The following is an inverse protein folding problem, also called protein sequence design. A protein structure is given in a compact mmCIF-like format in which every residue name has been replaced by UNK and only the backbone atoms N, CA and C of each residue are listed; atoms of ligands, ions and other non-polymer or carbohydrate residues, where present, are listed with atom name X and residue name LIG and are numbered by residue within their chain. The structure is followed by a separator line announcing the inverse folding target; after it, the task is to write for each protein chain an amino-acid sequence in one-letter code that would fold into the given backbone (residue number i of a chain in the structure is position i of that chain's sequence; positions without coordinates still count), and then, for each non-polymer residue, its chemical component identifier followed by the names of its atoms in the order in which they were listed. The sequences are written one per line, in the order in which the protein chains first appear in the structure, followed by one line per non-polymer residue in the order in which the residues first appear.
data_IF_134340284599
#
_entry.id   IF_134340284599
#
_cell.length_a   1.000
_cell.length_b   1.000
_cell.length_c   1.000
_cell.angle_alpha   90.00
_cell.angle_beta   90.00
_cell.angle_gamma   90.00
#
_symmetry.space_group_name_H-M   'P 1'
#
loop_
_entity.id
_entity.type
_entity.pdbx_description
1 polymer ?
#
# COMPACT_ATOMS: atom_id res chain seq x y z
N UNK A 1 -30.98 -6.61 -69.31
CA UNK A 1 -30.55 -7.38 -68.17
C UNK A 1 -28.87 -7.34 -68.18
N UNK A 2 -28.54 -6.33 -67.64
CA UNK A 2 -27.14 -6.31 -67.79
C UNK A 2 -26.70 -5.78 -65.97
N UNK A 3 -26.38 -6.14 -65.23
CA UNK A 3 -25.38 -5.86 -63.88
C UNK A 3 -24.72 -4.73 -63.71
N UNK A 4 -24.81 -3.94 -62.79
CA UNK A 4 -23.62 -3.13 -61.98
C UNK A 4 -23.46 -3.11 -60.41
N UNK A 5 -22.88 -3.73 -60.21
CA UNK A 5 -22.16 -3.91 -58.62
C UNK A 5 -21.49 -2.45 -58.23
N UNK A 6 -22.12 -2.18 -57.39
CA UNK A 6 -21.37 -1.05 -56.85
C UNK A 6 -21.02 -1.41 -55.58
N UNK A 7 -19.44 -2.30 -55.25
CA UNK A 7 -19.42 -2.22 -54.40
C UNK A 7 -18.98 -0.68 -53.03
N UNK A 8 -19.53 -0.48 -52.49
CA UNK A 8 -19.40 0.52 -51.30
C UNK A 8 -18.42 -0.09 -50.09
N UNK A 9 -17.30 -0.22 -50.73
CA UNK A 9 -16.80 -0.59 -49.30
C UNK A 9 -16.00 0.42 -48.72
N UNK A 10 -16.59 0.69 -48.30
CA UNK A 10 -16.04 2.24 -46.98
C UNK A 10 -15.26 1.90 -46.04
N UNK A 11 -13.86 2.51 -46.35
CA UNK A 11 -12.77 2.22 -45.71
C UNK A 11 -12.44 2.96 -44.21
N UNK A 12 -12.59 1.39 -43.20
CA UNK A 12 -12.67 1.72 -41.55
C UNK A 12 -10.90 1.99 -41.77
N UNK A 13 -10.45 3.20 -42.36
CA UNK A 13 -9.34 3.79 -41.20
C UNK A 13 -9.57 3.68 -39.97
N UNK A 14 -9.16 2.53 -39.66
CA UNK A 14 -8.47 3.03 -37.31
C UNK A 14 -7.32 4.11 -37.54
N UNK A 15 -7.66 5.17 -37.36
CA UNK A 15 -6.40 6.12 -36.93
C UNK A 15 -6.07 5.70 -35.38
N UNK A 16 -5.04 4.93 -35.98
CA UNK A 16 -4.08 5.00 -34.52
C UNK A 16 -3.30 5.96 -34.17
N UNK A 17 -4.74 6.70 -33.88
CA UNK A 17 -4.38 8.19 -32.76
C UNK A 17 -3.88 8.00 -31.87
N UNK A 18 -2.47 8.19 -31.49
CA UNK A 18 -1.81 7.77 -30.23
C UNK A 18 -2.89 8.58 -29.14
N UNK A 19 -3.26 7.95 -27.88
CA UNK A 19 -4.09 8.62 -26.89
C UNK A 19 -2.93 9.73 -26.57
N UNK A 20 -3.00 10.85 -26.70
CA UNK A 20 -2.67 12.39 -25.75
C UNK A 20 -3.35 12.13 -24.75
N UNK A 21 -2.78 11.46 -23.72
CA UNK A 21 -3.48 11.57 -22.37
C UNK A 21 -3.24 12.78 -21.56
N UNK A 22 -4.61 13.73 -22.02
CA UNK A 22 -4.52 15.22 -21.40
C UNK A 22 -4.47 14.98 -20.01
N UNK A 23 -5.02 14.31 -19.14
CA UNK A 23 -5.57 14.04 -17.61
C UNK A 23 -4.24 13.80 -16.90
N UNK A 24 -4.69 14.01 -15.76
CA UNK A 24 -3.90 14.10 -14.40
C UNK A 24 -3.15 12.72 -14.04
N UNK A 25 -4.29 11.64 -15.07
CA UNK A 25 -3.28 10.56 -14.72
C UNK A 25 -2.88 9.95 -15.88
N UNK A 26 -1.63 9.23 -15.67
CA UNK A 26 -1.05 7.81 -16.70
C UNK A 26 -1.81 7.46 -17.49
N UNK A 27 -2.88 6.45 -16.94
CA UNK A 27 -3.47 5.99 -17.65
C UNK A 27 -2.62 4.92 -18.36
N UNK A 28 -2.12 3.90 -17.54
CA UNK A 28 -0.62 2.95 -18.13
C UNK A 28 -1.71 1.40 -17.60
N UNK A 29 -1.87 0.95 -18.99
CA UNK A 29 -2.74 -0.60 -18.81
C UNK A 29 -1.84 -1.64 -18.16
N UNK A 30 -0.40 -1.78 -18.55
CA UNK A 30 0.24 -2.05 -17.53
C UNK A 30 0.15 -2.17 -16.38
N UNK A 31 -0.27 -1.41 -15.70
CA UNK A 31 -0.56 -1.00 -13.80
C UNK A 31 -1.76 -1.54 -13.84
N UNK A 32 -3.21 -0.84 -14.05
CA UNK A 32 -4.31 -1.53 -14.14
C UNK A 32 -5.06 -0.97 -14.86
N UNK A 33 -6.27 -2.04 -14.75
CA UNK A 33 -7.39 -1.33 -15.89
C UNK A 33 -8.31 -0.26 -15.58
N UNK A 34 -9.48 -0.13 -16.28
CA UNK A 34 -9.36 1.58 -16.10
C UNK A 34 -10.55 1.68 -15.20
N UNK A 35 -10.51 0.86 -14.44
CA UNK A 35 -11.88 0.56 -12.92
C UNK A 35 -10.59 0.42 -12.07
N UNK A 36 -9.38 0.61 -12.10
CA UNK A 36 -8.72 0.27 -11.10
C UNK A 36 -7.94 -1.21 -10.59
N UNK A 37 -8.89 -2.09 -11.41
CA UNK A 37 -7.90 -3.52 -10.84
C UNK A 37 -6.64 -3.69 -11.48
N UNK A 38 -6.12 -3.86 -10.57
CA UNK A 38 -4.06 -3.78 -10.70
C UNK A 38 -4.30 -5.47 -11.44
N UNK A 39 -3.06 -4.89 -12.22
CA UNK A 39 -2.53 -6.23 -13.44
C UNK A 39 -2.81 -7.72 -12.31
N UNK A 40 -2.13 -7.28 -11.41
CA UNK A 40 -1.90 -8.56 -10.67
C UNK A 40 -1.19 -8.36 -9.52
N UNK A 41 -0.76 -9.58 -8.55
CA UNK A 41 -0.54 -9.34 -7.35
C UNK A 41 0.60 -8.57 -6.72
N UNK A 42 1.35 -8.31 -7.81
CA UNK A 42 2.96 -7.71 -7.73
C UNK A 42 2.69 -6.33 -8.08
N UNK A 43 1.78 -5.88 -8.21
CA UNK A 43 1.26 -4.26 -9.00
C UNK A 43 1.75 -3.65 -8.18
N UNK A 44 2.67 -2.59 -8.39
CA UNK A 44 3.06 -1.50 -7.41
C UNK A 44 1.94 -0.46 -7.77
N UNK A 45 1.10 0.52 -6.31
CA UNK A 45 -0.17 1.45 -6.45
C UNK A 45 0.39 2.68 -6.23
N UNK A 46 1.64 2.94 -6.34
CA UNK A 46 1.85 4.14 -6.05
C UNK A 46 2.85 4.45 -6.88
N UNK A 47 3.02 6.39 -7.22
CA UNK A 47 3.71 6.61 -8.49
C UNK A 47 5.30 6.17 -8.26
N UNK A 48 6.12 6.14 -9.02
CA UNK A 48 7.29 5.56 -8.62
C UNK A 48 8.30 6.84 -8.34
N UNK A 49 7.74 7.95 -8.47
CA UNK A 49 8.58 9.12 -8.43
C UNK A 49 8.34 9.48 -6.49
N UNK A 50 7.22 8.67 -6.05
CA UNK A 50 6.90 8.98 -4.79
C UNK A 50 7.97 8.16 -3.72
N UNK A 51 8.68 7.37 -4.21
CA UNK A 51 9.28 6.70 -3.80
C UNK A 51 10.48 7.26 -3.03
N UNK A 52 11.34 7.69 -3.48
CA UNK A 52 12.44 8.93 -2.91
C UNK A 52 12.02 10.21 -2.27
N UNK A 53 13.01 9.98 -1.34
CA UNK A 53 12.81 11.43 -0.64
C UNK A 53 13.90 12.62 -0.93
N UNK A 54 13.81 13.69 -0.84
CA UNK A 54 14.39 14.72 -1.56
C UNK A 54 16.32 14.55 -1.01
N UNK A 55 16.17 13.99 0.18
CA UNK A 55 17.60 14.21 0.49
C UNK A 55 18.07 12.66 0.17
N UNK A 56 17.63 12.13 -0.73
CA UNK A 56 17.71 10.20 -1.33
C UNK A 56 19.53 10.67 -1.89
N UNK A 57 20.37 9.84 -1.76
CA UNK A 57 21.63 9.85 -2.46
C UNK A 57 21.19 7.93 -2.61
N UNK A 58 21.53 8.33 -4.20
CA UNK A 58 21.71 6.95 -5.25
C UNK A 58 23.01 6.27 -5.17
N UNK A 59 22.87 5.12 -5.04
CA UNK A 59 24.18 3.93 -4.21
C UNK A 59 25.55 4.63 -4.54
N UNK A 60 25.69 4.73 -6.43
CA UNK A 60 26.31 5.09 -6.53
C UNK A 60 27.61 6.10 -5.86
N UNK A 61 26.59 6.81 -5.28
CA UNK A 61 26.93 8.26 -4.53
C UNK A 61 27.25 7.97 -3.20
N UNK A 62 26.98 6.81 -2.42
CA UNK A 62 26.98 6.71 -1.19
C UNK A 62 28.54 6.49 -1.03
N UNK A 63 28.75 6.88 0.39
CA UNK A 63 30.33 7.21 1.05
C UNK A 63 30.87 5.27 1.62
N UNK A 64 31.51 5.47 1.25
CA UNK A 64 32.40 3.50 1.65
C UNK A 64 32.07 3.61 3.08
N UNK A 65 31.58 2.00 3.84
CA UNK A 65 31.80 1.97 5.05
C UNK A 65 30.72 2.67 6.19
N UNK A 66 29.37 3.39 5.44
CA UNK A 66 28.56 4.04 6.13
C UNK A 66 27.55 2.66 6.99
N UNK A 67 27.39 2.77 8.16
CA UNK A 67 25.86 1.62 8.71
C UNK A 67 24.35 2.26 7.88
N UNK A 68 23.94 1.87 6.85
CA UNK A 68 22.83 2.75 6.07
C UNK A 68 21.50 2.85 7.24
N UNK A 69 21.02 2.11 8.28
CA UNK A 69 20.03 2.14 8.45
C UNK A 69 19.60 3.19 9.51
N UNK A 70 20.34 4.09 9.57
CA UNK A 70 20.09 5.65 10.37
C UNK A 70 20.33 6.98 9.61
N UNK A 71 20.46 6.64 8.64
CA UNK A 71 21.28 7.83 7.50
C UNK A 71 19.87 7.97 6.89
N UNK A 72 19.05 9.29 6.84
CA UNK A 72 18.23 9.99 6.19
C UNK A 72 18.07 9.84 4.71
N UNK A 73 19.27 9.76 4.68
CA UNK A 73 20.25 10.09 2.99
C UNK A 73 19.89 8.64 2.25
N UNK A 74 19.85 7.40 2.90
CA UNK A 74 20.18 6.28 2.27
C UNK A 74 18.40 5.72 2.58
N UNK A 75 17.39 6.10 3.30
CA UNK A 75 16.37 5.47 3.40
C UNK A 75 15.55 6.57 2.56
N UNK A 76 14.92 5.25 1.71
CA UNK A 76 13.93 5.27 0.79
C UNK A 76 12.43 4.96 1.13
N UNK A 77 11.13 5.15 0.80
CA UNK A 77 9.99 4.44 1.31
C UNK A 77 9.58 3.21 -0.06
N UNK A 78 10.56 2.87 -0.44
CA UNK A 78 10.42 2.02 -1.59
C UNK A 78 9.57 0.52 -1.08
N UNK A 79 10.31 -0.04 -0.16
CA UNK A 79 10.34 -1.37 0.32
C UNK A 79 8.67 -0.96 1.59
N UNK A 80 8.35 0.11 1.90
CA UNK A 80 7.57 0.19 2.53
C UNK A 80 6.37 0.66 1.24
N UNK A 81 6.23 1.08 0.99
CA UNK A 81 5.23 1.48 -0.64
C UNK A 81 5.13 0.13 -1.19
N UNK A 82 6.15 -0.71 -1.13
CA UNK A 82 5.92 -2.09 -2.03
C UNK A 82 5.32 -3.33 -1.00
N UNK A 83 5.29 -2.93 0.10
CA UNK A 83 4.72 -3.49 1.48
C UNK A 83 3.24 -3.39 1.84
N UNK A 84 3.00 -1.64 1.42
CA UNK A 84 1.58 -1.33 1.37
C UNK A 84 0.83 -1.70 -0.13
N UNK A 85 1.75 -1.63 -0.90
CA UNK A 85 0.92 -2.42 -1.99
C UNK A 85 0.49 -3.50 -2.58
N UNK A 86 1.43 -4.33 -1.86
CA UNK A 86 0.85 -5.89 -1.40
C UNK A 86 -0.34 -5.85 -0.20
N UNK A 87 -0.49 -5.18 0.85
CA UNK A 87 -1.48 -5.04 1.51
C UNK A 87 -2.75 -4.60 0.87
N UNK A 88 -2.54 -3.78 0.12
CA UNK A 88 -3.91 -3.24 -0.64
C UNK A 88 -4.01 -4.12 -1.85
N UNK A 89 -2.98 -4.93 -2.39
CA UNK A 89 -3.93 -6.06 -3.40
C UNK A 89 -4.81 -7.28 -2.11
N UNK A 90 -4.63 -7.40 -1.02
CA UNK A 90 -5.16 -7.90 0.43
C UNK A 90 -6.15 -7.77 0.12
N UNK A 91 -6.77 -6.62 0.25
CA UNK A 91 -7.88 -5.82 0.72
C UNK A 91 -9.04 -6.06 -0.86
N UNK A 92 -7.98 -5.93 -2.27
CA UNK A 92 -8.47 -5.97 -3.68
C UNK A 92 -8.98 -4.16 -3.39
N UNK A 93 -7.78 -3.85 -3.09
CA UNK A 93 -8.01 -2.43 -3.49
C UNK A 93 -7.52 -2.12 -5.18
N UNK A 94 -8.14 -0.70 -5.48
CA UNK A 94 -8.39 -0.41 -6.92
C UNK A 94 -6.67 0.31 -6.59
N UNK A 95 -5.94 0.47 -7.86
CA UNK A 95 -4.65 1.31 -8.30
C UNK A 95 -5.72 2.69 -8.30
N UNK A 96 -5.47 3.46 -7.01
CA UNK A 96 -5.89 5.23 -7.28
C UNK A 96 -5.20 5.64 -7.80
N UNK A 97 -3.84 5.64 -8.96
CA UNK A 97 -2.86 6.40 -8.42
C UNK A 97 -2.22 6.56 -10.30
N UNK A 98 -3.50 5.62 -11.02
CA UNK A 98 -3.43 5.40 -12.40
C UNK A 98 -4.55 5.57 -13.53
N UNK A 99 -5.78 5.87 -13.14
CA UNK A 99 -7.30 6.00 -13.82
C UNK A 99 -7.56 6.89 -12.69
N UNK A 100 -8.52 7.81 -13.22
CA UNK A 100 -9.63 8.56 -12.79
C UNK A 100 -10.90 7.88 -12.30
N UNK A 101 -11.02 7.25 -11.19
CA UNK A 101 -12.23 6.41 -10.67
C UNK A 101 -13.57 6.79 -10.83
N UNK A 102 -13.55 8.78 -11.17
CA UNK A 102 -15.11 9.05 -11.34
C UNK A 102 -15.57 9.34 -9.71
N UNK A 103 -14.74 9.09 -9.03
CA UNK A 103 -15.82 10.24 -7.73
C UNK A 103 -14.15 10.26 -6.50
N UNK A 104 -14.40 11.14 -5.90
CA UNK A 104 -13.45 11.58 -4.80
C UNK A 104 -12.84 10.92 -3.69
N UNK A 105 -11.43 9.98 -3.67
CA UNK A 105 -11.63 8.77 -3.09
C UNK A 105 -10.00 9.47 -2.10
N UNK A 106 -10.66 9.47 -0.44
CA UNK A 106 -9.35 9.27 0.22
C UNK A 106 -9.05 8.02 1.01
N UNK A 107 -8.00 7.36 0.98
CA UNK A 107 -8.02 6.41 1.65
C UNK A 107 -6.86 6.44 2.26
N UNK A 108 -6.89 6.15 3.52
CA UNK A 108 -6.61 5.78 4.88
C UNK A 108 -5.65 4.18 5.11
N UNK A 109 -4.68 3.86 4.69
CA UNK A 109 -3.85 2.40 5.04
C UNK A 109 -3.25 2.52 6.55
N UNK A 110 -3.74 2.09 6.96
CA UNK A 110 -3.28 1.46 8.86
C UNK A 110 -2.21 0.63 8.91
N UNK A 111 -1.04 0.44 8.81
CA UNK A 111 -0.50 -0.47 9.00
C UNK A 111 0.30 -0.43 10.53
N UNK A 112 0.09 -1.57 11.58
CA UNK A 112 0.69 -1.54 12.70
C UNK A 112 1.58 -2.60 13.61
N UNK A 113 2.72 -2.54 13.73
CA UNK A 113 3.88 -3.83 13.53
C UNK A 113 3.32 -5.23 14.23
N UNK A 114 2.46 -4.79 15.37
CA UNK A 114 1.55 -6.06 16.04
C UNK A 114 0.16 -5.87 15.65
N UNK A 115 -0.64 -5.77 14.86
CA UNK A 115 -1.67 -5.57 14.70
C UNK A 115 -2.28 -5.10 13.56
N UNK A 116 -4.16 -5.78 13.12
CA UNK A 116 -4.06 -6.25 11.78
C UNK A 116 -4.00 -4.91 11.43
N UNK A 117 -4.32 -5.02 9.66
CA UNK A 117 -4.02 -4.12 8.66
C UNK A 117 -5.53 -3.78 8.89
N UNK A 118 -5.58 -2.12 8.75
CA UNK A 118 -6.91 -1.35 8.75
C UNK A 118 -6.92 -0.23 7.55
N UNK A 119 -7.56 -0.76 6.53
CA UNK A 119 -8.10 -0.08 4.94
C UNK A 119 -9.36 0.86 5.51
N UNK A 120 -9.14 2.31 5.79
CA UNK A 120 -10.45 2.84 5.44
C UNK A 120 -10.41 4.01 3.86
N UNK A 121 -11.69 3.47 3.28
CA UNK A 121 -12.15 4.43 2.22
C UNK A 121 -12.85 5.68 2.67
N UNK A 122 -12.91 6.43 2.54
CA UNK A 122 -13.87 7.40 2.35
C UNK A 122 -14.24 7.97 0.98
N UNK A 123 -15.39 7.64 0.07
CA UNK A 123 -15.68 7.97 -1.03
C UNK A 123 -16.96 9.08 -1.09
N UNK A 124 -16.29 10.62 -1.67
CA UNK A 124 -17.54 11.22 -2.17
C UNK A 124 -17.69 11.34 -3.64
N UNK A 125 -19.25 11.54 -3.87
CA UNK A 125 -19.64 11.22 -5.35
C UNK A 125 -21.46 12.15 -5.21
N UNK A 126 -22.04 12.36 -6.54
CA UNK A 126 -22.92 12.90 -6.09
C UNK A 126 -24.20 12.29 -5.29
N UNK A 127 -23.97 10.85 -4.91
CA UNK A 127 -24.57 10.34 -3.88
C UNK A 127 -24.53 10.94 -2.60
N UNK A 128 -23.45 11.41 -2.58
CA UNK A 128 -23.17 11.37 -0.61
C UNK A 128 -21.82 11.18 -0.91
N UNK A 129 -21.45 10.89 1.20
CA UNK A 129 -20.11 11.02 1.25
C UNK A 129 -20.40 9.10 1.96
N UNK A 130 -19.62 8.48 1.51
CA UNK A 130 -19.22 7.29 2.88
C UNK A 130 -18.05 6.65 2.93
N UNK A 131 -17.79 6.10 4.30
CA UNK A 131 -17.16 5.37 4.33
C UNK A 131 -16.74 4.24 4.97
N UNK A 132 -16.19 3.25 3.90
CA UNK A 132 -15.85 1.96 4.25
C UNK A 132 -14.61 1.59 5.49
N UNK A 133 -14.92 0.89 6.07
CA UNK A 133 -14.04 -0.17 6.79
C UNK A 133 -13.75 -1.71 6.84
N UNK A 134 -11.85 -1.78 5.96
CA UNK A 134 -11.93 -3.52 5.93
C UNK A 134 -11.09 -3.71 6.92
N UNK A 135 -10.86 -4.70 7.41
CA UNK A 135 -9.79 -5.23 8.13
C UNK A 135 -8.98 -6.39 7.63
N UNK A 136 -8.05 -6.78 7.25
CA UNK A 136 -7.07 -8.11 7.71
C UNK A 136 -7.03 -9.14 8.55
N UNK A 137 -7.15 -10.20 8.47
CA UNK A 137 -7.29 -11.20 9.82
C UNK A 137 -5.50 -11.05 10.37
N UNK A 138 -4.74 -11.36 9.35
CA UNK A 138 -3.17 -10.84 10.19
C UNK A 138 -2.64 -9.98 8.89
N UNK A 139 -1.50 -9.41 9.58
CA UNK A 139 -0.51 -9.17 8.57
C UNK A 139 -0.09 -9.76 6.98
N UNK A 140 -0.04 -9.20 5.99
CA UNK A 140 0.32 -10.15 4.78
C UNK A 140 2.08 -10.51 4.89
N UNK A 141 2.74 -11.14 4.75
CA UNK A 141 3.97 -11.40 4.57
C UNK A 141 4.63 -11.64 5.58
N UNK A 142 4.57 -11.22 6.89
CA UNK A 142 4.77 -10.22 8.34
C UNK A 142 4.92 -11.76 9.52
N UNK A 143 4.62 -13.14 9.12
CA UNK A 143 5.70 -14.16 9.65
C UNK A 143 5.66 -15.50 9.01
N UNK A 144 7.23 -14.81 8.76
CA UNK A 144 8.39 -15.41 8.65
C UNK A 144 8.81 -16.52 9.80
N UNK A 145 7.91 -17.37 10.39
CA UNK A 145 8.57 -18.49 11.32
C UNK A 145 9.06 -19.35 10.97
N UNK A 146 10.70 -19.00 10.41
CA UNK A 146 11.69 -19.71 10.09
C UNK A 146 12.40 -20.91 11.51
N UNK A 147 12.98 -21.85 11.01
CA UNK A 147 13.97 -22.51 11.45
C UNK A 147 15.24 -22.82 10.68
N UNK A 148 16.07 -21.98 10.82
CA UNK A 148 17.56 -21.72 9.93
C UNK A 148 17.57 -23.55 9.63
N UNK A 149 18.09 -23.24 8.11
CA UNK A 149 17.59 -24.64 7.19
C UNK A 149 19.25 -24.78 7.50
N UNK A 150 19.98 -26.27 7.79
CA UNK A 150 21.12 -26.20 8.03
C UNK A 150 22.17 -26.21 6.74
N UNK A 151 21.54 -26.00 5.51
CA UNK A 151 22.16 -25.76 4.14
C UNK A 151 22.45 -23.98 3.87
N UNK A 152 21.71 -23.34 4.96
CA UNK A 152 21.86 -21.71 4.65
C UNK A 152 23.11 -21.25 5.54
N UNK A 153 24.05 -21.99 6.09
CA UNK A 153 25.07 -22.29 6.99
C UNK A 153 26.33 -21.47 5.70
N UNK A 154 27.34 -20.98 6.59
CA UNK A 154 28.14 -20.78 5.60
C UNK A 154 29.09 -22.29 5.23
N UNK A 155 29.77 -22.33 3.89
CA UNK A 155 31.08 -23.28 3.79
C UNK A 155 31.88 -23.72 4.80
N UNK A 156 32.26 -22.35 5.60
CA UNK A 156 33.18 -22.24 6.73
C UNK A 156 32.79 -22.33 8.19
N UNK A 157 31.13 -23.00 8.05
CA UNK A 157 31.10 -23.42 9.63
C UNK A 157 31.70 -24.60 10.13
N UNK A 158 31.66 -24.66 11.26
CA UNK A 158 32.20 -25.85 12.03
C UNK A 158 31.20 -26.79 11.82
N UNK A 159 31.54 -27.89 12.31
CA UNK A 159 31.24 -29.58 12.66
C UNK A 159 30.17 -29.10 13.53
N UNK A 160 30.26 -28.75 14.87
CA UNK A 160 29.52 -28.50 15.83
C UNK A 160 28.48 -27.56 15.07
N UNK A 161 28.48 -26.40 14.91
CA UNK A 161 27.26 -25.63 14.42
C UNK A 161 26.38 -26.44 13.39
N UNK A 162 27.41 -27.14 12.47
CA UNK A 162 26.10 -28.27 11.58
C UNK A 162 25.42 -29.00 12.54
N UNK A 163 25.83 -29.74 13.27
CA UNK A 163 25.01 -30.61 13.84
C UNK A 163 24.17 -30.13 14.73
N UNK A 164 24.50 -29.08 15.87
CA UNK A 164 23.61 -28.35 16.43
C UNK A 164 22.38 -27.35 15.22
N UNK A 165 22.40 -27.08 14.31
CA UNK A 165 21.69 -26.60 13.30
C UNK A 165 20.64 -27.99 12.72
N UNK A 166 21.09 -28.92 12.35
CA UNK A 166 20.64 -30.05 11.71
C UNK A 166 19.80 -30.18 12.57
N UNK A 167 20.17 -30.96 13.88
CA UNK A 167 19.43 -31.27 15.54
C UNK A 167 17.99 -30.41 15.49
N UNK A 168 18.37 -28.90 15.56
CA UNK A 168 17.20 -27.96 15.87
C UNK A 168 16.36 -27.75 15.12
N UNK A 169 16.70 -27.69 13.54
CA UNK A 169 15.80 -27.87 12.60
C UNK A 169 15.12 -28.91 12.96
N UNK A 170 15.33 -30.56 12.52
CA UNK A 170 14.47 -31.73 12.80
C UNK A 170 13.76 -31.78 14.04
N UNK A 171 13.84 -30.99 15.02
CA UNK A 171 13.36 -31.12 15.93
C UNK A 171 12.25 -30.11 16.03
N UNK A 172 12.54 -28.69 15.62
CA UNK A 172 11.58 -28.28 15.21
C UNK A 172 10.62 -28.77 13.71
N UNK A 173 10.89 -29.29 12.99
CA UNK A 173 10.15 -29.64 11.85
C UNK A 173 9.56 -30.83 11.83
N UNK A 174 9.90 -31.47 13.61
CA UNK A 174 8.88 -32.84 14.53
C UNK A 174 7.91 -32.61 15.14
N UNK A 175 7.84 -31.02 15.17
CA UNK A 175 7.16 -30.15 16.42
C UNK A 175 5.57 -30.04 15.52
N UNK A 176 4.64 -30.68 15.86
CA UNK A 176 3.38 -30.01 15.16
C UNK A 176 2.71 -29.06 15.39
N UNK A 177 3.03 -28.40 16.66
CA UNK A 177 2.77 -26.89 17.00
C UNK A 177 3.27 -25.91 16.40
N UNK A 178 5.11 -26.13 16.16
CA UNK A 178 5.73 -25.19 14.98
C UNK A 178 5.25 -25.69 13.50
N UNK A 179 4.54 -26.41 13.41
CA UNK A 179 4.24 -26.91 12.00
C UNK A 179 2.97 -26.21 11.44
N UNK A 180 2.07 -25.85 12.68
CA UNK A 180 0.65 -25.10 12.64
C UNK A 180 0.83 -24.25 12.72
N UNK A 181 1.86 -23.20 13.70
CA UNK A 181 2.45 -22.06 13.30
C UNK A 181 3.14 -21.50 11.91
N UNK A 182 3.98 -22.48 11.08
CA UNK A 182 4.23 -21.83 9.92
C UNK A 182 3.38 -22.10 9.05
N UNK A 183 2.39 -22.94 8.99
CA UNK A 183 1.02 -23.11 8.25
C UNK A 183 0.41 -21.62 8.27
N UNK A 184 0.05 -21.92 9.38
CA UNK A 184 -0.56 -19.94 9.62
C UNK A 184 0.04 -19.45 9.23
N UNK A 185 1.33 -18.93 9.63
CA UNK A 185 2.09 -17.63 8.81
C UNK A 185 2.34 -17.89 7.67
N UNK A 186 2.44 -18.60 6.94
CA UNK A 186 2.24 -19.08 5.00
C UNK A 186 0.92 -18.68 4.78
N UNK A 187 0.07 -18.67 5.53
CA UNK A 187 -1.67 -18.61 5.11
C UNK A 187 -1.42 -17.39 4.29
N UNK A 188 -2.58 -17.29 3.68
CA UNK A 188 -2.87 -15.91 2.62
C UNK A 188 -4.00 -15.15 3.98
N UNK A 189 -3.35 -14.16 4.10
CA UNK A 189 -4.17 -13.33 5.14
C UNK A 189 -5.79 -12.90 4.59
N UNK A 190 -6.64 -12.88 5.42
CA UNK A 190 -8.11 -12.67 4.48
C UNK A 190 -8.69 -11.81 5.33
N UNK A 191 -9.43 -10.87 4.27
CA UNK A 191 -10.20 -9.76 5.16
C UNK A 191 -11.66 -10.53 6.01
N UNK A 192 -11.80 -9.92 7.31
CA UNK A 192 -12.70 -10.27 8.26
C UNK A 192 -14.22 -9.17 7.95
N UNK A 193 -15.01 -9.73 7.02
CA UNK A 193 -16.27 -9.61 6.13
C UNK A 193 -17.14 -9.32 6.95
N UNK A 194 -16.79 -9.65 8.44
CA UNK A 194 -18.07 -9.65 9.63
C UNK A 194 -17.97 -8.54 10.58
N UNK A 195 -16.62 -7.95 10.08
CA UNK A 195 -16.07 -6.31 10.81
C UNK A 195 -15.94 -5.62 9.86
N UNK A 196 -16.37 -5.81 8.97
CA UNK A 196 -16.40 -5.04 7.66
C UNK A 196 -17.66 -3.81 7.62
N UNK A 197 -17.52 -2.80 7.05
CA UNK A 197 -18.61 -1.54 7.43
C UNK A 197 -18.70 -0.45 6.52
N UNK A 198 -19.75 -0.08 6.44
CA UNK A 198 -20.38 1.04 5.28
C UNK A 198 -20.88 2.03 5.88
N UNK A 199 -20.17 3.27 6.66
CA UNK A 199 -21.24 4.23 7.31
C UNK A 199 -21.52 5.51 6.33
N UNK A 200 -22.53 6.27 6.26
CA UNK A 200 -22.81 7.17 5.81
C UNK A 200 -22.32 8.33 6.57
N UNK A 201 -21.64 9.49 5.59
CA UNK A 201 -20.95 10.27 6.42
C UNK A 201 -21.51 12.02 6.34
N UNK A 202 -21.94 12.52 7.51
CA UNK A 202 -22.33 13.76 6.88
C UNK A 202 -21.75 15.11 6.28
N UNK A 203 -22.55 16.06 6.31
CA UNK A 203 -21.83 17.03 5.66
C UNK A 203 -20.98 17.96 6.11
N UNK A 204 -21.38 17.94 7.50
CA UNK A 204 -20.49 18.33 8.23
C UNK A 204 -19.34 18.17 8.13
N UNK A 205 -19.64 16.34 8.92
CA UNK A 205 -18.17 15.90 8.96
C UNK A 205 -17.37 15.70 7.79
N UNK A 206 -18.03 15.41 6.83
CA UNK A 206 -16.87 15.98 5.22
C UNK A 206 -16.15 17.20 5.19
N UNK A 207 -16.99 18.03 5.65
CA UNK A 207 -15.94 19.84 5.57
C UNK A 207 -14.95 19.55 6.75
N UNK A 208 -15.44 18.82 8.00
CA UNK A 208 -14.62 19.08 9.29
C UNK A 208 -13.46 18.28 8.64
N UNK A 209 -13.18 16.45 7.94
CA UNK A 209 -12.49 16.16 6.96
C UNK A 209 -11.17 17.05 6.29
N UNK A 210 -12.29 17.69 5.73
CA UNK A 210 -11.69 18.95 4.36
C UNK A 210 -10.89 20.00 5.08
N UNK A 211 -11.50 20.22 6.09
CA UNK A 211 -10.76 21.17 7.19
C UNK A 211 -9.15 20.58 7.96
N UNK A 212 -9.10 19.26 7.92
CA UNK A 212 -8.19 18.75 8.71
C UNK A 212 -7.35 18.71 7.49
N UNK A 213 -7.38 18.19 6.64
CA UNK A 213 -6.91 18.22 5.53
C UNK A 213 -5.86 19.55 4.65
N UNK A 214 -6.55 19.94 5.08
CA UNK A 214 -6.31 21.73 4.46
C UNK A 214 -4.97 22.31 6.03
N UNK A 215 -5.69 22.46 7.41
CA UNK A 215 -4.75 22.47 8.08
C UNK A 215 -3.48 21.39 8.17
N UNK A 216 -3.31 20.60 7.43
CA UNK A 216 -2.24 19.68 7.72
C UNK A 216 -1.28 20.02 5.73
N UNK A 217 -1.97 20.78 5.55
CA UNK A 217 -0.77 21.59 4.13
C UNK A 217 -0.84 20.07 3.17
N UNK A 218 -1.65 18.84 2.86
CA UNK A 218 -1.74 17.43 2.50
C UNK A 218 -1.07 17.94 1.29
N UNK A 219 -1.56 18.39 0.56
CA UNK A 219 -0.83 18.77 -0.80
C UNK A 219 0.50 19.11 -0.79
N UNK A 220 0.99 19.96 -0.15
CA UNK A 220 2.58 19.73 -0.24
C UNK A 220 2.92 19.05 0.99
N UNK A 221 2.77 18.14 1.10
CA UNK A 221 3.67 16.86 2.08
C UNK A 221 4.99 16.35 1.12
N UNK A 222 5.74 15.91 1.45
CA UNK A 222 6.36 15.13 0.92
C UNK A 222 5.55 14.14 0.95
N UNK A 223 5.80 13.20 -0.49
CA UNK A 223 5.28 11.53 0.03
C UNK A 223 5.83 10.86 0.68
N UNK A 224 7.18 10.51 0.76
CA UNK A 224 7.55 9.62 1.61
C UNK A 224 8.55 10.88 2.54
N UNK A 225 8.32 10.45 3.70
CA UNK A 225 9.09 10.65 5.10
C UNK A 225 10.00 9.25 5.99
N UNK A 226 10.82 8.88 5.80
CA UNK A 226 11.21 7.90 5.84
C UNK A 226 11.76 8.51 7.61
N UNK A 227 11.70 7.33 8.50
CA UNK A 227 12.24 7.63 9.68
C UNK A 227 13.47 6.18 9.75
N UNK A 228 14.33 6.64 9.76
CA UNK A 228 15.66 5.75 9.91
C UNK A 228 16.12 5.29 11.58
N UNK A 229 15.99 4.28 11.48
CA UNK A 229 16.05 3.42 12.98
C UNK A 229 15.33 2.57 13.70
N UNK A 230 13.83 3.36 12.77
CA UNK A 230 12.94 2.73 13.82
C UNK A 230 11.95 1.23 13.28
N UNK A 231 12.02 0.35 13.86
CA UNK A 231 11.83 -0.57 13.62
C UNK A 231 10.65 -1.15 14.27
N UNK A 232 9.70 -0.63 14.79
CA UNK A 232 8.55 -0.73 15.42
C UNK A 232 7.60 0.73 15.11
N UNK A 233 5.69 0.28 15.31
CA UNK A 233 4.78 1.35 15.26
C UNK A 233 4.60 1.26 14.57
N UNK A 234 3.78 2.37 13.66
CA UNK A 234 2.62 2.37 12.62
C UNK A 234 3.12 2.77 11.94
N UNK A 235 2.83 2.35 10.81
CA UNK A 235 3.07 3.23 9.32
C UNK A 235 1.19 3.70 9.01
N UNK A 236 1.29 5.12 8.41
CA UNK A 236 0.46 5.80 8.05
C UNK A 236 0.29 6.46 6.72
N UNK A 237 -0.45 5.47 5.79
CA UNK A 237 -0.39 5.94 4.67
C UNK A 237 -1.85 6.79 4.25
N UNK A 238 -2.25 7.83 3.60
CA UNK A 238 -3.51 8.69 3.33
C UNK A 238 -2.58 9.06 2.10
N UNK A 239 -3.87 8.59 0.91
CA UNK A 239 -4.10 8.86 -0.67
C UNK A 239 -5.32 10.15 -0.90
N UNK A 240 -5.00 10.74 -1.29
CA UNK A 240 -5.98 11.84 -1.90
C UNK A 240 -6.11 11.07 -3.55
N UNK A 241 -7.61 10.90 -3.83
CA UNK A 241 -7.84 10.65 -5.40
C UNK A 241 -8.96 11.51 -5.79
N UNK A 242 -8.88 12.10 -6.96
CA UNK A 242 -9.40 13.63 -7.17
C UNK A 242 -9.58 13.61 -9.16
N UNK A 243 -10.79 14.22 -9.51
CA UNK A 243 -10.38 14.72 -10.75
C UNK A 243 -9.08 15.49 -11.05
N UNK A 244 -8.94 16.35 -10.65
CA UNK A 244 -7.58 16.94 -10.89
C UNK A 244 -6.45 16.42 -10.33
N UNK A 245 -6.14 15.13 -9.58
CA UNK A 245 -4.68 14.49 -9.73
C UNK A 245 -4.97 13.50 -8.46
N UNK A 246 -3.81 12.70 -7.83
CA UNK A 246 -3.51 12.16 -7.27
C UNK A 246 -2.49 12.69 -6.70
N UNK A 247 -2.52 12.32 -4.87
CA UNK A 247 -1.52 12.64 -3.68
C UNK A 247 -1.11 11.26 -2.71
N UNK A 248 -0.51 11.39 -2.49
CA UNK A 248 -0.05 10.57 -1.24
C UNK A 248 0.70 11.17 -0.19
N UNK A 249 0.43 10.77 1.14
CA UNK A 249 1.81 10.65 1.66
C UNK A 249 1.97 9.38 2.72
N UNK A 250 3.41 9.60 2.84
CA UNK A 250 3.11 8.04 4.09
C UNK A 250 4.41 8.59 5.41
N UNK A 251 3.75 8.39 6.13
CA UNK A 251 4.16 8.65 7.89
C UNK A 251 4.51 7.05 8.37
N UNK A 252 5.64 7.17 9.49
CA UNK A 252 5.77 5.87 10.37
C UNK A 252 6.17 6.74 11.95
N UNK A 253 5.17 6.25 12.28
CA UNK A 253 4.58 6.92 13.83
C UNK A 253 4.57 8.26 14.09
N UNK A 254 3.22 9.10 13.05
CA UNK A 254 3.64 10.80 12.91
C UNK A 254 2.83 10.76 14.56
N UNK A 255 3.64 12.17 14.96
CA UNK A 255 3.50 12.50 16.69
C UNK A 255 2.32 13.24 16.85
N UNK A 256 1.56 13.23 17.96
CA UNK A 256 0.61 13.42 18.41
C UNK A 256 -0.06 14.51 17.84
N UNK A 257 0.87 15.64 18.02
CA UNK A 257 0.64 16.95 17.43
C UNK A 257 0.78 17.42 15.85
N UNK A 258 1.19 16.30 14.78
CA UNK A 258 0.84 16.32 13.56
C UNK A 258 -0.19 16.54 13.16
N UNK A 259 -0.57 17.77 12.10
CA UNK A 259 -1.66 17.63 12.15
C UNK A 259 -2.09 16.74 10.28
N UNK A 260 -1.37 15.90 10.05
CA UNK A 260 -1.45 14.70 9.32
C UNK A 260 -2.46 13.60 9.79
N UNK A 261 -1.51 13.48 11.44
CA UNK A 261 -2.04 12.22 12.23
C UNK A 261 -3.12 12.79 12.45
N UNK A 262 -3.85 14.08 12.78
CA UNK A 262 -4.91 14.99 13.47
C UNK A 262 -5.98 13.91 12.13
N UNK A 263 -5.44 14.58 10.95
CA UNK A 263 -6.49 14.32 9.85
C UNK A 263 -7.00 12.48 9.69
N UNK A 264 -6.07 11.62 9.65
CA UNK A 264 -5.94 10.19 9.48
C UNK A 264 -6.71 9.98 10.96
N UNK A 265 -6.66 10.73 11.69
CA UNK A 265 -6.95 9.86 13.20
C UNK A 265 -8.62 10.19 13.58
N UNK A 266 -9.02 11.19 12.93
CA UNK A 266 -10.81 11.72 12.43
C UNK A 266 -10.95 10.63 11.64
N UNK A 267 -10.57 9.76 10.33
CA UNK A 267 -11.04 8.92 9.52
C UNK A 267 -11.30 7.62 10.89
N UNK A 268 -10.23 7.38 11.97
CA UNK A 268 -10.57 5.90 12.85
C UNK A 268 -11.38 6.53 13.65
N UNK A 269 -11.55 8.18 14.62
CA UNK A 269 -13.19 8.19 15.20
C UNK A 269 -14.65 7.72 14.28
N UNK A 270 -14.27 8.27 13.25
CA UNK A 270 -15.50 8.07 12.32
C UNK A 270 -16.27 6.27 12.04
N UNK A 271 -14.70 5.26 11.87
CA UNK A 271 -14.90 4.37 11.26
C UNK A 271 -15.34 3.54 12.67
N UNK A 272 -15.64 2.09 12.23
CA UNK A 272 -15.69 0.51 12.96
C UNK A 272 -14.86 0.56 13.93
N UNK A 273 -13.45 1.41 13.47
CA UNK A 273 -11.92 0.57 14.15
C UNK A 273 -11.40 1.70 15.25
N UNK A 274 -12.76 2.77 15.86
CA UNK A 274 -12.13 3.51 16.94
C UNK A 274 -11.81 2.99 17.76
N UNK A 275 -12.30 1.85 17.94
CA UNK A 275 -11.76 0.72 19.51
C UNK A 275 -10.69 -0.09 19.05
N UNK A 276 -10.04 0.23 17.97
CA UNK A 276 -8.50 -0.93 17.67
C UNK A 276 -7.23 0.18 18.52
N UNK A 277 -6.51 -0.59 18.78
CA UNK A 277 -4.93 0.31 19.57
C UNK A 277 -4.39 0.82 18.63
N UNK A 278 -3.74 2.11 18.91
CA UNK A 278 -3.42 2.99 18.02
C UNK A 278 -2.18 2.66 17.87
N UNK A 279 -1.32 1.93 18.53
CA UNK A 279 0.35 1.44 18.66
C UNK A 279 0.29 0.05 18.96
#
# INVERSE_FOLDING_TARGET
MRYVCFLLLALLLAACGSPTTSGPYPQNPAISDAQGHPRDSTTFYFPVADTLHDAYLPEEKRPDGIYYNTDIRFADCADELKHASYVLNYFDAPVLSNYYLGADIVRFLWLRSFHRPVLLTLRHDSAGTTLNTRLLDKIPGFQIITVQHPDSLSPTASDYTRKRTRKRYNESMADPEFQKLVAEGKRRARRVETEETTVAVSPEQWQQFQRLLRTSRFQQLPACKPRPGMLDGAYWLLETHRADGYHMAARQTPDATDPFRQACAYLIELSSARGEKRY
#
